data_IF_368646928372
#
_entry.id   IF_368646928372
#
_cell.length_a   1.000
_cell.length_b   1.000
_cell.length_c   1.000
_cell.angle_alpha   90.00
_cell.angle_beta   90.00
_cell.angle_gamma   90.00
#
_symmetry.space_group_name_H-M   'P 1'
#
loop_
_entity.id
_entity.type
_entity.pdbx_description
1 polymer ?
#
# COMPACT_ATOMS: atom_id res chain seq x y z
N UNK A 1 19.57 -2.20 -5.82
CA UNK A 1 18.07 -1.50 -5.76
C UNK A 1 17.92 -1.41 -3.86
N UNK A 2 17.98 -0.13 -3.61
CA UNK A 2 17.61 0.13 -2.09
C UNK A 2 16.52 -1.14 -1.88
N UNK A 3 16.72 -2.17 -0.95
CA UNK A 3 15.44 -2.69 -0.01
C UNK A 3 15.29 -2.06 1.51
N UNK A 4 16.32 -1.03 1.83
CA UNK A 4 16.61 -1.58 3.25
C UNK A 4 16.52 0.48 3.48
N UNK A 5 15.39 0.81 5.04
CA UNK A 5 15.19 1.88 5.16
C UNK A 5 15.36 2.13 6.87
N UNK A 6 16.05 3.10 7.36
CA UNK A 6 16.54 3.44 8.44
C UNK A 6 15.40 4.36 9.45
N UNK A 7 15.14 3.97 10.53
CA UNK A 7 14.18 5.28 11.51
C UNK A 7 15.00 6.11 11.87
N UNK A 8 14.33 7.39 12.60
CA UNK A 8 14.99 7.91 12.95
C UNK A 8 15.81 7.41 14.95
N UNK A 9 14.81 6.72 15.08
CA UNK A 9 15.60 5.81 16.69
C UNK A 9 16.26 4.96 15.93
N UNK A 10 16.83 4.23 14.35
CA UNK A 10 18.05 3.49 14.40
C UNK A 10 17.41 2.23 13.99
N UNK A 11 16.54 2.11 14.03
CA UNK A 11 15.66 0.84 13.64
C UNK A 11 16.24 0.61 12.24
N UNK A 12 17.22 -0.53 11.30
CA UNK A 12 17.04 -0.66 10.05
C UNK A 12 15.83 -1.91 9.83
N UNK A 13 15.23 -1.25 8.64
CA UNK A 13 13.90 -2.37 8.10
C UNK A 13 14.36 -3.11 6.90
N UNK A 14 14.24 -4.11 6.57
CA UNK A 14 14.80 -4.25 5.13
C UNK A 14 13.23 -4.64 4.82
N UNK A 15 12.72 -4.05 3.38
CA UNK A 15 11.32 -4.01 2.81
C UNK A 15 11.65 -6.18 1.84
N UNK A 16 9.81 -6.35 2.65
CA UNK A 16 9.94 -7.55 1.58
C UNK A 16 9.30 -7.68 0.29
N UNK A 17 9.93 -8.50 -0.73
CA UNK A 17 8.98 -8.25 -1.99
C UNK A 17 7.73 -8.26 -2.25
N UNK A 18 7.17 -7.36 -3.04
CA UNK A 18 5.42 -7.44 -2.64
C UNK A 18 5.16 -9.07 -3.88
N UNK A 19 4.13 -10.06 -3.08
CA UNK A 19 3.82 -10.89 -3.35
C UNK A 19 2.25 -11.19 -3.74
N UNK A 20 1.44 -12.10 -4.51
CA UNK A 20 0.22 -11.86 -5.20
C UNK A 20 -0.54 -11.48 -4.07
N UNK A 21 -0.27 -12.57 -2.44
CA UNK A 21 -1.22 -12.28 -1.55
C UNK A 21 -1.24 -10.60 -1.06
N UNK A 22 -0.05 -9.89 -1.17
CA UNK A 22 -0.10 -8.49 -0.50
C UNK A 22 -1.08 -7.75 -1.68
N UNK A 23 -1.04 -8.16 -2.71
CA UNK A 23 -1.70 -7.17 -3.78
C UNK A 23 -3.43 -7.60 -3.71
N UNK A 24 -3.69 -9.31 -3.29
CA UNK A 24 -5.20 -8.95 -3.10
C UNK A 24 -5.21 -8.40 -1.94
N UNK A 25 -4.87 -8.18 -0.74
CA UNK A 25 -4.83 -7.88 0.51
C UNK A 25 -5.34 -5.98 0.36
N UNK A 26 -4.64 -5.52 -0.75
CA UNK A 26 -4.62 -3.95 -1.29
C UNK A 26 -5.83 -3.57 -2.01
N UNK A 27 -6.35 -5.06 -2.79
CA UNK A 27 -7.29 -4.34 -3.66
C UNK A 27 -8.79 -4.74 -2.45
N UNK A 28 -8.73 -5.73 -1.44
CA UNK A 28 -9.99 -6.52 -0.62
C UNK A 28 -9.80 -4.48 -0.10
N UNK A 29 -8.78 -3.98 0.98
CA UNK A 29 -8.89 -2.28 1.31
C UNK A 29 -9.58 -1.39 0.47
N UNK A 30 -9.04 -1.82 -0.90
CA UNK A 30 -9.66 -0.18 -2.13
C UNK A 30 -11.01 -1.14 -2.10
N UNK A 31 -11.50 -1.90 -2.30
CA UNK A 31 -12.69 -2.67 -2.69
C UNK A 31 -13.42 -2.23 -0.93
N UNK A 32 -12.97 -2.31 0.49
CA UNK A 32 -13.76 -1.81 1.88
C UNK A 32 -14.00 -0.40 1.43
N UNK A 33 -12.89 0.18 1.28
CA UNK A 33 -12.99 1.71 1.01
C UNK A 33 -14.50 2.28 -0.05
N UNK A 34 -14.11 1.44 -0.80
CA UNK A 34 -15.84 2.18 -2.18
C UNK A 34 -17.30 2.09 -1.38
N UNK A 35 -16.99 0.85 -1.06
CA UNK A 35 -17.98 0.16 -0.63
C UNK A 35 -18.84 1.22 1.15
N UNK A 36 -17.54 1.38 1.99
CA UNK A 36 -17.80 2.59 3.14
C UNK A 36 -18.11 3.91 2.38
N UNK A 37 -17.62 4.49 1.11
CA UNK A 37 -18.23 5.60 0.38
C UNK A 37 -19.28 5.62 -0.12
N UNK A 38 -19.77 4.84 -0.58
CA UNK A 38 -21.27 4.45 -1.61
C UNK A 38 -22.20 4.26 -0.34
N UNK A 39 -22.22 3.63 1.36
CA UNK A 39 -22.87 3.89 2.20
C UNK A 39 -23.03 5.08 2.70
N UNK A 40 -21.86 5.75 2.94
CA UNK A 40 -21.80 7.49 3.38
C UNK A 40 -22.52 8.40 2.42
N UNK A 41 -22.78 8.15 1.22
CA UNK A 41 -23.85 8.66 0.35
C UNK A 41 -25.06 8.39 0.16
N UNK A 42 -25.43 6.60 0.66
CA UNK A 42 -27.00 6.42 0.54
C UNK A 42 -27.97 7.75 1.48
N UNK A 43 -28.71 8.56 1.08
CA UNK A 43 -29.41 8.81 1.64
C UNK A 43 -30.65 8.41 2.59
N UNK A 44 -30.95 6.94 1.83
CA UNK A 44 -31.47 5.80 3.02
C UNK A 44 -31.12 5.27 4.32
N UNK A 45 -30.03 5.68 4.31
CA UNK A 45 -29.31 5.46 6.15
C UNK A 45 -29.25 6.66 7.03
N UNK A 46 -29.66 6.19 7.63
CA UNK A 46 -29.45 7.46 9.28
C UNK A 46 -28.20 7.48 9.69
N UNK A 47 -27.62 8.75 10.60
CA UNK A 47 -26.43 9.19 10.98
C UNK A 47 -25.84 8.08 11.77
N UNK A 48 -26.67 7.64 12.61
CA UNK A 48 -26.47 6.25 13.50
C UNK A 48 -25.58 4.96 12.34
N UNK A 49 -26.38 4.76 11.36
CA UNK A 49 -25.92 3.58 10.36
C UNK A 49 -25.01 4.03 10.13
N UNK A 50 -25.09 5.48 9.63
CA UNK A 50 -23.59 5.81 8.58
C UNK A 50 -22.57 5.64 9.55
N UNK A 51 -22.26 6.05 10.83
CA UNK A 51 -21.35 5.88 11.94
C UNK A 51 -21.27 4.49 12.16
N UNK A 52 -21.78 3.25 12.07
CA UNK A 52 -21.34 2.12 12.24
C UNK A 52 -20.99 1.69 11.13
N UNK A 53 -21.26 1.71 10.21
CA UNK A 53 -20.53 1.30 8.52
C UNK A 53 -19.67 1.69 8.58
N UNK A 54 -19.17 2.84 9.02
CA UNK A 54 -17.72 3.80 8.99
C UNK A 54 -16.75 3.09 9.45
N UNK A 55 -17.02 2.63 11.00
CA UNK A 55 -16.17 2.42 12.36
C UNK A 55 -15.96 1.14 12.05
N UNK A 56 -17.20 0.43 11.47
CA UNK A 56 -16.58 -1.46 10.74
C UNK A 56 -15.87 -1.77 9.58
N UNK A 57 -15.88 -0.62 9.19
CA UNK A 57 -15.41 -0.58 7.89
C UNK A 57 -14.00 -0.29 8.03
N UNK A 58 -13.52 1.09 8.94
CA UNK A 58 -12.46 1.54 9.08
C UNK A 58 -11.15 0.47 9.97
N UNK A 59 -12.04 -0.43 11.15
CA UNK A 59 -11.39 -1.48 11.63
C UNK A 59 -10.85 -2.59 10.49
N UNK A 60 -11.70 -2.63 9.75
CA UNK A 60 -11.39 -3.65 8.49
C UNK A 60 -10.14 -2.97 7.82
N UNK A 61 -10.26 -2.34 7.57
CA UNK A 61 -9.03 -0.86 6.87
C UNK A 61 -8.03 -1.15 7.42
N UNK A 62 -8.02 -1.07 8.61
CA UNK A 62 -7.14 -0.66 9.48
C UNK A 62 -5.62 -2.27 9.51
N UNK A 63 -7.05 -3.06 10.19
CA UNK A 63 -6.76 -4.33 10.28
C UNK A 63 -5.91 -5.22 8.91
N UNK A 64 -5.95 -4.83 7.81
CA UNK A 64 -5.64 -5.32 6.21
C UNK A 64 -4.55 -4.19 6.22
N UNK A 65 -3.98 -3.23 6.54
CA UNK A 65 -2.95 -2.06 6.57
C UNK A 65 -1.89 -2.23 7.07
N UNK A 66 -2.42 -3.00 8.49
CA UNK A 66 -1.36 -3.56 9.93
C UNK A 66 -0.72 -4.83 8.73
N UNK A 67 -1.64 -5.56 8.35
CA UNK A 67 -1.20 -6.98 7.59
C UNK A 67 -0.17 -6.69 6.72
N UNK A 68 -0.65 -5.74 5.77
CA UNK A 68 0.44 -5.50 4.77
C UNK A 68 1.52 -4.46 4.74
N UNK A 69 1.52 -4.14 6.65
CA UNK A 69 2.79 -3.44 7.03
C UNK A 69 3.85 -4.98 7.18
N UNK A 70 3.41 -5.93 7.96
CA UNK A 70 4.03 -7.10 8.39
C UNK A 70 4.45 -7.83 7.09
N UNK A 71 3.62 -7.63 5.98
CA UNK A 71 4.40 -8.72 4.67
C UNK A 71 4.72 -7.95 3.99
N UNK A 72 5.15 -6.41 3.95
CA UNK A 72 6.14 -5.53 3.57
C UNK A 72 7.93 -5.62 4.05
N UNK A 73 7.71 -6.47 5.16
CA UNK A 73 9.14 -6.21 6.29
C UNK A 73 9.68 -7.57 6.17
N UNK A 74 10.63 -7.60 6.00
CA UNK A 74 12.19 -9.30 5.66
C UNK A 74 11.94 -9.39 7.10
N UNK A 75 12.98 -8.57 7.32
CA UNK A 75 13.68 -7.97 8.97
C UNK A 75 13.82 -6.38 9.20
N UNK A 76 13.86 -6.35 10.76
CA UNK A 76 14.31 -5.48 11.60
C UNK A 76 15.63 -5.51 12.16
N UNK A 77 16.91 -4.98 12.01
CA UNK A 77 17.95 -4.65 13.19
C UNK A 77 17.84 -3.98 13.85
N UNK A 78 17.63 -3.60 15.47
CA UNK A 78 17.83 -2.89 16.44
C UNK A 78 19.24 -2.09 16.46
N UNK A 79 18.84 -1.09 16.65
CA UNK A 79 20.21 0.03 17.91
C UNK A 79 21.25 -0.67 18.28
N UNK A 80 20.58 -1.94 19.03
CA UNK A 80 21.87 -2.54 19.75
C UNK A 80 22.44 -3.59 19.18
N UNK A 81 21.61 -4.18 17.13
CA UNK A 81 22.30 -4.65 16.35
C UNK A 81 22.13 -6.29 16.33
N UNK A 82 20.96 -6.46 16.97
CA UNK A 82 19.58 -7.66 17.08
C UNK A 82 18.86 -7.57 15.81
N UNK A 83 19.39 -8.65 14.98
CA UNK A 83 17.86 -9.00 13.79
C UNK A 83 16.56 -9.71 14.10
N UNK A 84 15.65 -9.28 13.54
CA UNK A 84 14.37 -9.72 13.87
C UNK A 84 14.07 -10.07 12.61
N UNK A 85 13.72 -11.49 12.58
CA UNK A 85 13.06 -12.56 11.25
C UNK A 85 11.98 -13.10 11.00
N UNK A 86 11.44 -13.22 11.97
CA UNK A 86 10.42 -13.87 12.38
C UNK A 86 9.31 -13.09 12.13
N UNK A 87 8.27 -13.45 11.70
CA UNK A 87 6.73 -13.36 11.54
C UNK A 87 6.55 -12.53 12.38
N UNK A 88 6.20 -13.78 13.69
CA UNK A 88 5.36 -13.82 14.57
C UNK A 88 6.26 -12.16 15.82
N UNK A 89 7.62 -12.33 15.73
CA UNK A 89 8.46 -11.03 16.34
C UNK A 89 8.23 -9.66 15.90
N UNK A 90 8.19 -9.76 14.84
CA UNK A 90 7.68 -8.96 13.88
C UNK A 90 6.42 -8.35 13.80
N UNK A 91 5.58 -8.91 14.24
CA UNK A 91 4.39 -8.70 14.60
C UNK A 91 4.15 -7.92 16.02
N UNK A 92 5.03 -8.42 16.73
CA UNK A 92 5.05 -8.54 18.21
C UNK A 92 5.82 -6.60 18.25
N UNK A 93 6.92 -6.43 17.64
CA UNK A 93 7.07 -5.65 17.79
C UNK A 93 6.22 -4.21 17.01
N UNK A 94 5.73 -4.60 15.84
CA UNK A 94 4.41 -3.99 15.48
C UNK A 94 3.46 -3.31 15.98
N UNK A 95 3.31 -4.37 16.90
CA UNK A 95 2.17 -3.86 17.97
C UNK A 95 2.49 -3.12 19.08
N UNK A 96 4.24 -3.17 19.79
CA UNK A 96 4.57 -3.08 21.27
C UNK A 96 5.23 -1.49 20.89
N UNK A 97 5.62 -1.55 19.80
CA UNK A 97 6.10 0.12 19.21
C UNK A 97 5.46 1.27 19.15
N UNK A 98 5.82 2.74 19.33
CA UNK A 98 5.07 3.52 19.49
C UNK A 98 4.23 3.94 17.97
N UNK A 99 3.02 4.62 18.01
CA UNK A 99 2.31 5.02 16.62
C UNK A 99 3.56 5.68 15.95
N UNK A 100 4.20 6.62 16.25
CA UNK A 100 4.95 7.22 15.28
C UNK A 100 6.10 6.54 14.51
N UNK A 101 6.71 5.56 15.77
CA UNK A 101 7.51 4.73 15.13
C UNK A 101 6.49 3.81 13.40
N UNK A 102 5.59 3.18 13.95
CA UNK A 102 4.68 2.38 12.72
C UNK A 102 4.49 3.39 12.07
N UNK A 103 3.98 4.66 11.54
CA UNK A 103 3.63 5.82 10.71
C UNK A 103 5.38 6.03 10.27
N UNK A 104 6.54 6.25 10.77
CA UNK A 104 7.42 6.49 10.04
C UNK A 104 8.07 5.10 9.41
N UNK A 105 7.94 3.81 9.65
CA UNK A 105 8.15 2.77 9.08
C UNK A 105 7.06 2.62 7.78
N UNK A 106 5.86 2.49 7.85
CA UNK A 106 5.02 2.51 6.56
C UNK A 106 5.22 3.96 5.96
N UNK A 107 5.97 5.00 6.48
CA UNK A 107 6.03 5.80 5.06
C UNK A 107 7.25 5.80 4.67
N UNK A 108 8.35 5.23 5.17
CA UNK A 108 9.50 4.63 4.44
C UNK A 108 9.47 3.85 3.59
N UNK A 109 8.47 2.22 3.77
CA UNK A 109 8.65 1.68 3.16
C UNK A 109 7.59 2.21 1.93
N UNK A 110 6.72 2.97 2.05
CA UNK A 110 6.10 3.34 1.20
C UNK A 110 6.79 4.05 -0.11
N UNK A 111 7.84 5.25 0.22
CA UNK A 111 8.91 5.51 -0.20
C UNK A 111 9.79 4.54 -1.35
N UNK A 112 9.66 3.43 -0.62
CA UNK A 112 10.90 3.16 -0.96
C UNK A 112 10.26 2.18 -2.22
N UNK A 113 9.02 1.71 -2.22
CA UNK A 113 8.21 1.43 -2.71
C UNK A 113 7.71 1.93 -4.32
N UNK A 114 8.16 3.45 -4.32
CA UNK A 114 8.18 3.95 -4.90
C UNK A 114 8.57 4.46 -5.79
N UNK A 115 10.35 4.54 -5.35
CA UNK A 115 11.14 4.63 -6.28
C UNK A 115 11.77 2.98 -7.09
N UNK A 116 11.27 1.87 -6.03
CA UNK A 116 11.26 0.72 -6.95
C UNK A 116 10.26 0.59 -8.09
N UNK A 117 9.14 1.79 -8.48
CA UNK A 117 8.07 0.73 -8.85
C UNK A 117 8.73 1.46 -10.87
N UNK A 118 8.27 0.54 -11.64
CA UNK A 118 8.95 0.39 -12.93
C UNK A 118 8.27 1.72 -13.42
N UNK A 119 8.86 3.09 -14.32
CA UNK A 119 8.67 4.47 -14.28
C UNK A 119 7.42 4.04 -15.77
N UNK A 120 6.22 5.05 -15.65
CA UNK A 120 5.50 4.99 -16.66
C UNK A 120 6.34 5.30 -17.89
N UNK A 121 5.71 4.28 -18.86
CA UNK A 121 6.13 3.96 -20.38
C UNK A 121 5.29 5.43 -21.43
N UNK A 122 6.62 6.21 -22.01
CA UNK A 122 6.64 7.07 -22.91
C UNK A 122 6.13 6.70 -24.09
N UNK A 123 5.12 6.94 -24.50
CA UNK A 123 5.00 6.28 -26.01
C UNK A 123 4.49 7.97 -26.57
N UNK A 124 5.56 7.91 -28.11
CA UNK A 124 5.05 9.00 -29.13
C UNK A 124 3.97 8.75 -30.14
N UNK A 125 3.01 9.04 -30.23
CA UNK A 125 1.79 9.06 -31.41
C UNK A 125 2.94 9.03 -32.84
N UNK A 126 2.15 8.15 -33.75
CA UNK A 126 2.29 8.72 -34.86
C UNK A 126 1.50 9.82 -35.56
N UNK A 127 1.90 10.19 -37.05
CA UNK A 127 0.90 11.56 -37.54
C UNK A 127 -0.56 10.61 -37.78
N UNK A 128 -0.96 9.32 -37.96
CA UNK A 128 -2.55 8.88 -37.94
C UNK A 128 -3.18 9.10 -37.00
N UNK A 129 -2.29 8.55 -35.77
CA UNK A 129 -3.06 8.75 -34.44
C UNK A 129 -3.05 9.99 -34.05
N UNK A 130 -2.24 11.33 -33.90
CA UNK A 130 -2.30 12.67 -33.73
C UNK A 130 -3.67 12.89 -35.45
N UNK A 131 -4.13 12.70 -36.07
CA UNK A 131 -5.30 13.17 -36.80
C UNK A 131 -6.25 12.58 -36.03
N UNK A 132 -6.66 10.89 -35.47
CA UNK A 132 -7.68 10.77 -34.72
C UNK A 132 -7.60 11.19 -33.27
N UNK A 133 -6.94 12.70 -33.11
CA UNK A 133 -6.99 13.09 -31.22
C UNK A 133 -6.39 12.38 -30.60
N UNK A 134 -5.04 11.66 -30.95
CA UNK A 134 -4.13 11.27 -29.81
C UNK A 134 -3.37 12.43 -30.00
N UNK A 135 -2.92 12.37 -28.05
CA UNK A 135 -1.92 13.29 -27.90
C UNK A 135 -0.26 12.61 -28.66
N UNK A 136 0.52 14.03 -29.21
CA UNK A 136 1.80 13.90 -29.77
C UNK A 136 2.53 12.72 -28.61
N UNK A 137 2.42 12.58 -27.80
CA UNK A 137 3.22 11.93 -26.46
C UNK A 137 1.61 11.33 -25.33
N UNK A 138 2.27 10.05 -24.85
CA UNK A 138 1.25 9.68 -23.71
C UNK A 138 2.20 8.87 -23.23
N UNK A 139 1.70 8.68 -21.27
CA UNK A 139 2.30 7.55 -20.79
C UNK A 139 1.22 6.76 -20.00
N UNK A 140 1.93 5.28 -20.17
CA UNK A 140 1.01 4.04 -19.91
C UNK A 140 1.38 3.33 -18.17
N UNK A 141 0.82 4.14 -17.79
CA UNK A 141 1.40 3.34 -16.16
C UNK A 141 1.28 1.89 -15.77
N UNK A 142 2.92 1.73 -15.97
CA UNK A 142 3.17 0.16 -15.57
C UNK A 142 3.02 -0.38 -14.09
N UNK A 143 1.38 -0.51 -14.27
CA UNK A 143 1.03 -0.76 -12.67
C UNK A 143 0.42 -2.27 -12.57
N UNK A 144 1.06 -2.83 -11.28
CA UNK A 144 0.09 -3.92 -11.35
C UNK A 144 -1.54 -3.91 -10.69
N UNK A 145 -2.12 -4.27 -11.43
CA UNK A 145 -3.26 -3.90 -11.14
C UNK A 145 -4.09 -5.40 -11.91
N UNK A 146 -5.04 -5.93 -10.97
CA UNK A 146 -5.80 -7.12 -11.38
C UNK A 146 -6.69 -6.85 -12.28
N UNK A 147 -7.52 -5.92 -12.63
CA UNK A 147 -8.72 -5.24 -13.61
C UNK A 147 -7.31 -5.53 -15.32
N UNK A 148 -6.33 -5.40 -15.11
CA UNK A 148 -5.53 -6.17 -16.35
C UNK A 148 -5.48 -7.02 -16.81
N UNK A 149 -5.70 -8.35 -15.97
CA UNK A 149 -5.71 -9.35 -16.15
C UNK A 149 -6.64 -10.06 -16.22
N UNK A 150 -8.08 -9.77 -16.39
CA UNK A 150 -9.28 -9.78 -16.53
C UNK A 150 -10.40 -9.11 -17.05
N UNK A 151 -9.78 -8.43 -18.27
CA UNK A 151 -9.79 -7.88 -19.45
C UNK A 151 -10.28 -8.63 -20.93
#
# INVERSE_FOLDING_TARGET
IKDEVTTSKGFKITMAPLTYRSLTKVQLANYESTKMYAALDNAALNDDDKAKVYRDTFDKINKINFSLLIDGIKSIVTPEGHTVTDRSQIIDFCNNTDAKTVEEIQTLLGQLRNQTQIPPLKLKANEDQMKKGVPASYEIPMTFDNSNFFV
#
